data_IF_358510225662
#
_entry.id   IF_358510225662
#
_cell.length_a   1.000
_cell.length_b   1.000
_cell.length_c   1.000
_cell.angle_alpha   90.00
_cell.angle_beta   90.00
_cell.angle_gamma   90.00
#
_symmetry.space_group_name_H-M   'P 1'
#
loop_
_entity.id
_entity.type
_entity.pdbx_description
1 polymer ?
#
# COMPACT_ATOMS: atom_id res chain seq x y z
N UNK A 1 3.33 34.15 -45.18
CA UNK A 1 2.02 32.74 -44.56
C UNK A 1 2.98 31.37 -44.89
N UNK A 2 4.28 31.08 -43.94
CA UNK A 2 4.68 29.76 -43.58
C UNK A 2 5.70 29.91 -42.05
N UNK A 3 4.87 30.27 -41.01
CA UNK A 3 5.02 29.84 -39.79
C UNK A 3 3.81 29.38 -39.05
N UNK A 4 3.23 28.65 -39.11
CA UNK A 4 2.39 27.89 -38.12
C UNK A 4 2.22 26.39 -38.03
N UNK A 5 3.81 25.63 -38.67
CA UNK A 5 4.20 24.26 -38.65
C UNK A 5 4.69 23.47 -37.66
N UNK A 6 5.32 24.58 -36.50
CA UNK A 6 6.10 24.11 -35.46
C UNK A 6 6.02 24.22 -34.02
N UNK A 7 4.92 24.17 -33.86
CA UNK A 7 4.40 24.26 -32.07
C UNK A 7 3.77 23.37 -31.99
N UNK A 8 3.02 21.97 -32.45
CA UNK A 8 2.48 20.40 -32.13
C UNK A 8 3.70 19.80 -31.11
N UNK A 9 4.73 19.86 -31.79
CA UNK A 9 5.61 18.36 -31.05
C UNK A 9 6.64 19.03 -29.72
N UNK A 10 6.13 20.09 -28.92
CA UNK A 10 7.16 20.37 -27.68
C UNK A 10 6.35 20.34 -26.38
N UNK A 11 4.83 20.33 -26.32
CA UNK A 11 4.13 19.73 -24.87
C UNK A 11 4.00 18.12 -24.43
N UNK A 12 4.49 18.03 -25.14
CA UNK A 12 3.87 16.10 -24.45
C UNK A 12 4.95 15.81 -23.32
N UNK A 13 5.97 16.35 -23.13
CA UNK A 13 6.83 16.41 -21.93
C UNK A 13 6.13 17.22 -20.91
N UNK A 14 5.16 17.26 -20.21
CA UNK A 14 4.83 17.15 -19.13
C UNK A 14 4.32 16.03 -18.62
N UNK A 15 4.78 16.07 -16.90
CA UNK A 15 4.48 14.87 -15.93
C UNK A 15 2.99 14.25 -16.07
N UNK A 16 3.03 12.93 -16.64
CA UNK A 16 1.98 12.20 -15.88
C UNK A 16 2.63 11.21 -15.34
N UNK A 17 2.95 11.24 -14.53
CA UNK A 17 3.49 9.99 -13.19
C UNK A 17 1.92 9.82 -12.52
N UNK A 18 0.52 9.69 -12.77
CA UNK A 18 -0.49 9.48 -12.36
C UNK A 18 -0.39 7.75 -12.72
N UNK A 19 -0.18 7.14 -11.61
CA UNK A 19 -0.50 5.62 -10.99
C UNK A 19 -2.10 5.62 -11.05
N UNK A 20 -2.40 5.62 -11.71
CA UNK A 20 -4.37 5.92 -11.50
C UNK A 20 -4.72 4.62 -11.82
N UNK A 21 -4.60 3.65 -10.34
CA UNK A 21 -5.20 2.44 -10.22
C UNK A 21 -6.57 2.11 -10.75
N UNK A 22 -7.38 3.33 -11.03
CA UNK A 22 -8.24 3.07 -11.53
C UNK A 22 -7.99 3.00 -13.50
N UNK A 23 -7.07 3.67 -14.09
CA UNK A 23 -6.66 3.41 -15.39
C UNK A 23 -6.55 1.74 -16.09
N UNK A 24 -5.71 1.46 -14.78
CA UNK A 24 -5.22 -0.01 -14.68
C UNK A 24 -6.01 -1.12 -14.60
N UNK A 25 -7.45 -0.82 -13.79
CA UNK A 25 -8.34 -1.62 -13.71
C UNK A 25 -9.09 -1.48 -15.33
N UNK A 26 -10.06 -0.72 -15.63
CA UNK A 26 -10.45 -0.60 -16.64
C UNK A 26 -9.61 -1.10 -17.71
N UNK A 27 -8.33 -0.67 -18.17
CA UNK A 27 -7.52 -1.44 -18.98
C UNK A 27 -7.45 -3.22 -18.99
N UNK A 28 -7.60 -3.26 -17.54
CA UNK A 28 -7.65 -4.78 -17.38
C UNK A 28 -8.56 -5.56 -17.89
N UNK A 29 -9.85 -4.68 -17.55
CA UNK A 29 -11.16 -5.41 -17.99
C UNK A 29 -11.49 -5.15 -19.42
N UNK A 30 -10.84 -4.32 -20.06
CA UNK A 30 -11.06 -4.09 -21.30
C UNK A 30 -10.52 -5.46 -22.61
N UNK A 31 -8.52 -6.09 -21.80
CA UNK A 31 -7.89 -6.93 -22.10
C UNK A 31 -8.58 -7.89 -22.32
N UNK A 32 -9.09 -8.29 -21.08
CA UNK A 32 -9.58 -9.34 -20.62
C UNK A 32 -11.06 -9.68 -21.33
N UNK A 33 -12.47 -8.62 -21.36
CA UNK A 33 -13.19 -8.87 -22.26
C UNK A 33 -12.90 -9.36 -23.91
N UNK A 34 -11.66 -8.53 -24.30
CA UNK A 34 -11.06 -8.79 -25.89
C UNK A 34 -10.87 -10.84 -25.96
N UNK A 35 -10.11 -10.68 -24.86
CA UNK A 35 -9.44 -12.28 -24.65
C UNK A 35 -11.07 -13.26 -24.62
N UNK A 36 -11.69 -12.94 -24.05
CA UNK A 36 -13.08 -14.30 -23.90
C UNK A 36 -14.19 -13.85 -24.72
N UNK A 37 -14.27 -12.46 -25.67
CA UNK A 37 -15.11 -12.35 -26.77
C UNK A 37 -14.07 -13.23 -27.96
N UNK A 38 -13.15 -13.30 -27.85
CA UNK A 38 -12.32 -14.14 -29.20
C UNK A 38 -12.62 -15.77 -28.81
N UNK A 39 -12.53 -15.80 -27.38
CA UNK A 39 -12.84 -17.47 -27.31
C UNK A 39 -14.40 -17.53 -27.37
N UNK A 40 -15.23 -17.15 -27.33
CA UNK A 40 -16.34 -17.08 -27.41
C UNK A 40 -16.72 -17.61 -29.30
N UNK A 41 -16.04 -16.97 -29.45
CA UNK A 41 -16.37 -16.62 -31.43
C UNK A 41 -15.92 -17.62 -32.09
N UNK A 42 -14.77 -18.30 -31.65
CA UNK A 42 -13.73 -19.04 -31.85
C UNK A 42 -15.04 -21.00 -31.74
N UNK A 43 -14.85 -21.10 -30.41
CA UNK A 43 -16.14 -22.25 -29.58
C UNK A 43 -17.08 -22.11 -30.48
N UNK A 44 -17.88 -20.86 -30.50
CA UNK A 44 -19.53 -21.05 -30.96
C UNK A 44 -19.40 -21.24 -32.18
N UNK A 45 -18.57 -20.83 -33.41
CA UNK A 45 -18.25 -21.19 -34.32
C UNK A 45 -18.01 -22.87 -34.89
N UNK A 46 -17.24 -23.12 -34.06
CA UNK A 46 -16.96 -24.56 -34.20
C UNK A 46 -18.01 -25.32 -34.03
N UNK A 47 -18.56 -25.26 -32.54
CA UNK A 47 -19.73 -25.74 -31.57
C UNK A 47 -20.82 -25.81 -33.56
N UNK A 48 -21.54 -24.54 -33.97
CA UNK A 48 -22.40 -24.16 -34.72
C UNK A 48 -22.06 -25.54 -36.30
N UNK A 49 -20.88 -25.53 -36.22
CA UNK A 49 -20.20 -26.41 -37.29
C UNK A 49 -20.57 -27.82 -36.78
N UNK A 50 -20.02 -28.56 -35.83
CA UNK A 50 -20.37 -29.56 -35.51
C UNK A 50 -21.80 -29.74 -35.47
N UNK A 51 -22.41 -29.46 -34.54
CA UNK A 51 -24.40 -29.13 -35.36
C UNK A 51 -24.82 -29.27 -35.85
N UNK A 52 -23.57 -28.47 -36.97
CA UNK A 52 -24.81 -28.57 -38.93
C UNK A 52 -24.36 -29.69 -39.24
N UNK A 53 -23.21 -30.46 -38.90
CA UNK A 53 -22.72 -32.07 -39.24
C UNK A 53 -23.38 -32.91 -38.91
N UNK A 54 -24.03 -32.87 -37.62
CA UNK A 54 -24.81 -33.60 -36.70
C UNK A 54 -26.20 -33.76 -37.52
N UNK A 55 -26.81 -33.01 -37.65
CA UNK A 55 -28.18 -32.54 -38.36
C UNK A 55 -27.69 -33.29 -40.04
N UNK A 56 -27.15 -33.48 -40.53
CA UNK A 56 -26.59 -33.88 -41.84
C UNK A 56 -26.38 -36.22 -41.61
N UNK A 57 -26.06 -35.74 -40.15
CA UNK A 57 -25.88 -37.21 -40.72
C UNK A 57 -27.53 -38.42 -40.11
N UNK A 58 -28.25 -37.59 -39.72
CA UNK A 58 -29.93 -37.69 -39.22
C UNK A 58 -30.60 -37.90 -40.41
N UNK A 59 -29.80 -37.40 -41.61
CA UNK A 59 -31.01 -37.75 -42.83
C UNK A 59 -30.57 -38.71 -43.61
N UNK A 60 -31.69 -39.44 -43.86
CA UNK A 60 -32.25 -40.59 -44.23
C UNK A 60 -31.48 -41.14 -46.22
N UNK A 61 -31.14 -40.06 -46.32
CA UNK A 61 -30.76 -39.88 -48.16
C UNK A 61 -29.43 -39.89 -48.40
N UNK A 62 -28.30 -39.87 -47.00
CA UNK A 62 -26.99 -39.84 -47.05
C UNK A 62 -26.43 -41.57 -47.52
N UNK A 63 -25.49 -41.51 -48.34
CA UNK A 63 -24.80 -43.19 -48.29
C UNK A 63 -23.83 -42.98 -47.22
N UNK A 64 -23.41 -44.42 -47.39
CA UNK A 64 -22.41 -44.84 -46.03
C UNK A 64 -21.17 -44.28 -45.88
N UNK A 65 -20.74 -44.14 -47.23
CA UNK A 65 -19.56 -43.52 -47.05
C UNK A 65 -19.45 -41.77 -46.87
N UNK A 66 -20.39 -41.15 -47.21
CA UNK A 66 -20.16 -40.26 -47.07
C UNK A 66 -20.64 -39.44 -45.06
N UNK A 67 -21.26 -40.63 -44.66
CA UNK A 67 -21.38 -40.41 -43.31
C UNK A 67 -20.41 -40.85 -42.74
N UNK A 68 -19.61 -41.60 -42.96
CA UNK A 68 -18.25 -41.80 -42.62
C UNK A 68 -17.53 -40.68 -42.32
N UNK A 69 -17.35 -39.49 -43.43
CA UNK A 69 -16.70 -39.04 -43.97
C UNK A 69 -17.24 -37.45 -42.68
N UNK A 70 -18.56 -37.38 -42.86
CA UNK A 70 -19.06 -36.64 -41.58
C UNK A 70 -18.45 -36.55 -40.49
N UNK A 71 -18.50 -37.87 -40.28
CA UNK A 71 -18.00 -38.67 -38.65
C UNK A 71 -16.73 -37.82 -38.65
N UNK A 72 -15.89 -38.26 -39.49
CA UNK A 72 -14.61 -37.68 -39.49
C UNK A 72 -13.90 -36.37 -39.08
N UNK A 73 -14.94 -35.41 -39.77
CA UNK A 73 -14.51 -34.17 -39.76
C UNK A 73 -15.76 -33.74 -38.47
N UNK A 74 -16.41 -34.51 -37.98
CA UNK A 74 -16.86 -34.19 -36.40
C UNK A 74 -15.74 -34.88 -35.58
N UNK A 75 -14.77 -35.17 -35.80
CA UNK A 75 -13.73 -35.60 -34.87
C UNK A 75 -12.89 -34.81 -35.28
N UNK A 76 -12.63 -33.80 -36.39
CA UNK A 76 -11.59 -33.18 -36.35
C UNK A 76 -12.26 -31.77 -35.99
N UNK A 77 -13.05 -31.77 -35.79
CA UNK A 77 -13.49 -30.44 -35.28
C UNK A 77 -14.15 -30.68 -33.81
N UNK A 78 -13.93 -31.33 -32.91
CA UNK A 78 -13.73 -32.12 -31.32
C UNK A 78 -12.04 -31.74 -31.26
N UNK A 79 -11.65 -32.31 -31.54
CA UNK A 79 -10.15 -31.93 -31.47
C UNK A 79 -9.83 -30.48 -31.82
N UNK A 80 -10.60 -30.07 -32.91
CA UNK A 80 -9.83 -28.59 -32.55
C UNK A 80 -10.68 -27.49 -31.66
N UNK A 81 -11.83 -27.88 -31.21
CA UNK A 81 -12.92 -27.23 -29.46
C UNK A 81 -11.86 -27.60 -28.61
N UNK A 82 -11.51 -28.49 -28.71
CA UNK A 82 -10.81 -29.08 -27.40
C UNK A 82 -9.27 -28.34 -27.15
N UNK A 83 -8.24 -27.99 -28.54
CA UNK A 83 -7.22 -27.16 -28.72
C UNK A 83 -7.63 -25.66 -28.36
N UNK A 84 -8.51 -25.50 -28.94
CA UNK A 84 -9.03 -23.77 -29.04
C UNK A 84 -9.24 -23.49 -27.35
N UNK A 85 -10.15 -24.23 -26.88
CA UNK A 85 -10.53 -24.13 -25.47
C UNK A 85 -8.81 -24.17 -24.39
N UNK A 86 -7.64 -25.39 -24.99
CA UNK A 86 -6.69 -25.17 -24.37
C UNK A 86 -5.79 -23.97 -24.45
N UNK A 87 -5.65 -23.32 -25.72
CA UNK A 87 -5.15 -22.79 -26.36
C UNK A 87 -5.97 -21.27 -25.39
N UNK A 88 -7.36 -21.21 -25.24
CA UNK A 88 -7.25 -19.63 -24.52
C UNK A 88 -7.22 -19.90 -23.05
N UNK A 89 -7.37 -21.27 -22.29
CA UNK A 89 -6.98 -21.15 -20.99
C UNK A 89 -5.17 -20.55 -20.72
N UNK A 90 -4.51 -21.04 -21.36
CA UNK A 90 -2.60 -20.49 -21.79
C UNK A 90 -2.69 -18.85 -22.17
N UNK A 91 -3.57 -18.71 -22.90
CA UNK A 91 -3.42 -17.50 -23.07
C UNK A 91 -4.18 -16.50 -21.13
N UNK A 92 -5.23 -17.03 -20.74
CA UNK A 92 -5.70 -16.64 -20.09
C UNK A 92 -4.85 -16.47 -18.33
N UNK A 93 -4.33 -17.73 -18.39
CA UNK A 93 -2.90 -17.95 -17.60
C UNK A 93 -2.01 -17.06 -17.91
N UNK A 94 -1.39 -16.93 -18.72
CA UNK A 94 -0.38 -15.80 -19.18
C UNK A 94 -0.89 -14.58 -18.49
N UNK A 95 -2.13 -14.09 -19.51
CA UNK A 95 -2.95 -12.63 -18.72
C UNK A 95 -2.84 -12.55 -17.54
N UNK A 96 -3.61 -13.12 -15.97
CA UNK A 96 -3.57 -13.22 -15.03
C UNK A 96 -2.43 -13.75 -14.48
N UNK A 97 -1.45 -13.97 -14.71
CA UNK A 97 0.23 -13.35 -14.15
C UNK A 97 0.69 -12.74 -14.91
N UNK A 98 0.82 -11.65 -15.81
CA UNK A 98 0.87 -10.51 -15.96
C UNK A 98 0.38 -9.51 -15.27
N UNK A 99 -0.31 -9.35 -14.89
CA UNK A 99 -1.36 -8.72 -13.95
C UNK A 99 -1.23 -8.86 -12.75
N UNK A 100 -0.67 -9.83 -12.41
CA UNK A 100 0.28 -10.13 -11.01
C UNK A 100 1.35 -9.84 -10.97
N UNK A 101 2.36 -9.76 -11.98
CA UNK A 101 3.79 -8.66 -11.73
C UNK A 101 2.92 -6.97 -11.93
N UNK A 102 2.18 -6.49 -12.34
CA UNK A 102 1.51 -5.06 -12.61
C UNK A 102 1.06 -4.57 -11.26
N UNK A 103 0.28 -5.35 -10.47
CA UNK A 103 0.13 -5.74 -9.39
C UNK A 103 1.19 -5.35 -8.21
N UNK A 104 1.75 -6.45 -8.04
CA UNK A 104 3.33 -6.39 -7.26
C UNK A 104 4.18 -5.10 -7.39
N UNK A 105 4.02 -4.66 -8.86
CA UNK A 105 4.97 -3.46 -9.34
C UNK A 105 4.29 -2.57 -8.07
N UNK A 106 2.89 -1.99 -8.34
CA UNK A 106 1.88 -0.62 -7.89
C UNK A 106 1.49 -0.68 -6.57
N UNK A 107 1.88 -2.01 -5.68
CA UNK A 107 1.86 -2.03 -4.13
C UNK A 107 2.79 -1.59 -3.92
N UNK A 108 4.37 -2.32 -4.51
CA UNK A 108 5.38 -2.09 -3.26
C UNK A 108 5.98 -0.56 -3.84
N UNK A 109 5.28 0.26 -5.00
CA UNK A 109 5.79 1.82 -5.04
C UNK A 109 4.67 2.13 -4.00
N UNK A 110 3.78 1.81 -3.38
CA UNK A 110 2.65 2.10 -2.62
C UNK A 110 3.19 1.90 -0.81
N UNK A 111 4.01 0.75 -1.06
CA UNK A 111 4.83 0.50 0.52
C UNK A 111 6.44 1.58 0.66
N UNK A 112 6.24 1.72 -0.59
CA UNK A 112 7.90 2.40 -0.25
C UNK A 112 7.25 4.33 0.05
N UNK A 113 5.75 4.53 -0.85
CA UNK A 113 5.62 5.73 -1.03
C UNK A 113 5.31 5.84 0.90
N UNK A 114 4.74 5.09 1.65
CA UNK A 114 4.22 5.32 2.94
C UNK A 114 5.88 4.81 3.58
N UNK A 115 6.82 4.10 3.59
CA UNK A 115 8.39 4.20 4.26
C UNK A 115 8.93 5.65 3.79
N UNK A 116 9.08 6.20 2.62
CA UNK A 116 8.84 7.79 2.63
C UNK A 116 7.90 8.51 3.79
N UNK A 117 6.86 8.40 3.72
CA UNK A 117 5.77 9.02 4.80
C UNK A 117 6.50 8.87 6.15
N UNK A 118 5.96 7.58 6.62
CA UNK A 118 6.97 7.42 7.87
C UNK A 118 8.35 7.67 7.68
N UNK A 119 9.44 8.06 7.42
CA UNK A 119 11.13 8.56 7.14
C UNK A 119 10.69 10.06 7.47
N UNK A 120 9.43 10.98 7.10
CA UNK A 120 9.24 12.29 7.27
C UNK A 120 8.36 12.52 8.57
N UNK A 121 8.05 11.82 9.23
CA UNK A 121 7.78 11.99 10.15
C UNK A 121 8.34 12.63 11.52
N UNK A 122 7.96 13.32 12.42
CA UNK A 122 8.10 14.01 13.71
C UNK A 122 9.25 13.05 14.45
N UNK A 123 10.35 13.23 15.22
CA UNK A 123 11.54 12.40 15.44
C UNK A 123 10.74 12.02 17.06
N UNK A 124 11.27 11.00 17.89
CA UNK A 124 11.13 11.40 19.55
C UNK A 124 11.38 12.34 20.11
N UNK A 125 12.53 12.51 19.43
CA UNK A 125 13.26 14.08 19.58
C UNK A 125 12.58 15.50 19.87
N UNK A 126 11.64 15.73 18.57
CA UNK A 126 10.68 16.68 18.37
C UNK A 126 9.80 16.24 19.19
N UNK A 127 8.90 14.89 19.57
CA UNK A 127 8.14 14.85 20.47
C UNK A 127 8.09 15.01 22.24
N UNK A 128 9.89 14.68 22.45
CA UNK A 128 10.08 14.62 23.99
C UNK A 128 10.19 16.47 23.59
N UNK A 129 10.47 17.02 22.83
CA UNK A 129 10.75 18.40 23.32
C UNK A 129 9.16 19.63 23.55
N UNK A 130 8.84 18.74 22.69
CA UNK A 130 7.24 19.67 22.47
C UNK A 130 6.66 19.34 24.06
N UNK A 131 6.99 18.53 24.93
CA UNK A 131 6.14 18.12 26.26
C UNK A 131 7.20 18.24 27.30
N UNK A 132 8.41 18.86 27.07
CA UNK A 132 8.86 19.64 28.19
C UNK A 132 9.31 21.06 28.37
N UNK A 133 8.73 21.09 29.39
CA UNK A 133 8.48 22.60 29.79
C UNK A 133 10.39 23.26 29.56
N UNK A 134 11.36 22.94 29.96
CA UNK A 134 12.25 23.35 29.73
C UNK A 134 12.81 24.10 28.38
N UNK A 135 11.60 23.50 27.10
CA UNK A 135 11.96 23.95 25.84
C UNK A 135 11.53 25.05 25.23
N UNK A 136 10.88 25.91 26.53
CA UNK A 136 10.09 27.25 26.04
C UNK A 136 10.73 27.95 26.94
N UNK A 137 10.91 29.23 26.50
CA UNK A 137 12.13 30.63 27.40
C UNK A 137 11.07 30.84 28.24
N UNK A 138 10.09 31.11 27.93
CA UNK A 138 9.29 31.93 28.93
C UNK A 138 9.59 30.79 30.25
N UNK A 139 9.00 29.51 30.22
CA UNK A 139 9.15 28.91 31.69
C UNK A 139 10.91 28.76 31.96
N UNK A 140 11.43 28.76 31.17
CA UNK A 140 12.96 28.82 31.90
C UNK A 140 13.16 29.82 32.74
N UNK A 141 12.74 31.23 32.00
CA UNK A 141 13.08 32.39 32.36
C UNK A 141 11.77 32.64 33.91
N UNK A 142 10.61 32.13 33.77
CA UNK A 142 10.21 32.30 35.18
C UNK A 142 10.63 31.45 36.17
N UNK A 143 11.03 29.97 35.73
CA UNK A 143 11.55 28.92 36.60
C UNK A 143 13.01 29.55 37.48
N UNK A 144 14.14 30.43 36.50
CA UNK A 144 15.22 30.92 36.98
C UNK A 144 14.81 32.51 37.64
N UNK A 145 13.63 32.89 37.98
CA UNK A 145 13.18 34.13 38.55
C UNK A 145 12.62 33.54 39.72
N UNK A 146 11.96 32.56 40.05
CA UNK A 146 11.46 32.07 40.59
C UNK A 146 12.50 31.13 41.87
N UNK A 147 13.94 30.57 41.09
CA UNK A 147 14.71 30.13 41.30
C UNK A 147 15.65 31.24 42.66
N UNK A 148 16.02 32.25 41.83
CA UNK A 148 16.40 33.75 42.39
C UNK A 148 15.79 34.36 43.70
N UNK A 149 14.68 34.27 43.75
CA UNK A 149 13.58 34.74 44.60
C UNK A 149 13.63 33.29 46.11
N UNK A 150 14.22 32.48 46.15
CA UNK A 150 14.55 31.60 47.52
C UNK A 150 15.90 31.30 48.04
N UNK A 151 15.67 32.15 49.37
CA UNK A 151 16.12 32.53 50.29
C UNK A 151 16.78 31.10 51.31
N UNK A 152 16.77 30.20 51.13
CA UNK A 152 17.36 29.22 52.11
C UNK A 152 18.95 29.38 52.19
N UNK A 153 19.06 29.62 53.19
CA UNK A 153 21.08 29.42 53.52
C UNK A 153 21.61 28.27 52.96
N UNK A 154 21.31 27.53 52.17
CA UNK A 154 21.82 26.12 51.10
C UNK A 154 20.41 26.32 50.39
N UNK A 155 20.80 27.03 49.20
CA UNK A 155 19.79 26.37 47.91
C UNK A 155 19.92 24.98 47.78
N UNK A 156 19.27 24.16 47.68
CA UNK A 156 18.75 22.81 46.91
C UNK A 156 19.11 23.21 45.93
N UNK A 157 20.45 23.08 45.45
CA UNK A 157 20.14 22.89 43.49
C UNK A 157 20.13 21.61 43.61
N UNK A 158 19.38 21.85 42.37
CA UNK A 158 18.68 20.26 41.68
C UNK A 158 20.27 19.84 41.19
N UNK A 159 20.39 18.92 41.15
CA UNK A 159 22.08 18.77 39.68
C UNK A 159 21.04 18.46 38.63
N UNK A 160 22.53 18.75 37.59
CA UNK A 160 21.75 19.06 36.24
C UNK A 160 20.69 17.91 35.52
N UNK A 161 20.58 16.92 35.73
CA UNK A 161 20.00 16.08 35.22
C UNK A 161 18.18 16.02 36.14
N UNK A 162 18.50 16.62 37.16
CA UNK A 162 16.92 16.55 37.88
C UNK A 162 16.52 17.44 37.30
N UNK A 163 17.58 18.78 37.19
CA UNK A 163 16.95 19.91 36.55
C UNK A 163 16.26 20.44 35.05
N UNK A 164 16.98 19.08 34.78
CA UNK A 164 16.34 18.93 32.87
C UNK A 164 15.26 18.36 33.06
N UNK A 165 14.66 17.49 33.91
CA UNK A 165 13.66 16.74 33.80
C UNK A 165 12.46 17.60 33.92
N UNK A 166 11.40 17.37 32.73
CA UNK A 166 10.16 17.88 32.75
C UNK A 166 9.62 18.12 34.41
N UNK A 167 9.16 16.80 34.56
CA UNK A 167 8.60 16.62 36.17
C UNK A 167 9.04 17.23 36.97
N UNK A 168 10.37 17.32 37.37
CA UNK A 168 11.14 17.54 37.99
C UNK A 168 11.19 18.88 38.21
N UNK A 169 11.48 19.76 36.99
CA UNK A 169 11.66 21.23 36.76
C UNK A 169 10.03 21.65 37.05
N UNK A 170 9.13 21.24 37.02
CA UNK A 170 7.68 21.91 37.00
C UNK A 170 7.46 21.84 38.58
N UNK A 171 7.31 20.43 39.24
CA UNK A 171 7.84 20.65 40.51
C UNK A 171 8.40 21.48 41.70
N UNK A 172 9.41 22.12 40.86
CA UNK A 172 10.57 22.50 41.33
C UNK A 172 9.59 24.29 41.46
N UNK A 173 9.65 24.43 40.13
CA UNK A 173 8.37 25.60 39.44
C UNK A 173 7.04 25.97 40.71
N UNK A 174 6.62 24.98 41.16
CA UNK A 174 5.40 25.06 41.81
C UNK A 174 5.54 25.28 43.33
N UNK A 175 6.43 24.68 43.59
CA UNK A 175 6.89 24.68 45.17
C UNK A 175 7.75 26.06 45.39
N UNK A 176 8.42 26.40 44.33
CA UNK A 176 9.08 27.40 44.38
C UNK A 176 7.98 28.96 44.18
N UNK A 177 7.21 28.88 43.74
CA UNK A 177 6.08 30.01 43.79
C UNK A 177 5.23 29.67 45.39
N UNK A 178 4.72 28.95 45.55
CA UNK A 178 3.79 28.78 46.70
C UNK A 178 5.49 28.50 48.05
N UNK A 179 6.67 28.60 48.45
CA UNK A 179 7.08 28.81 49.38
C UNK A 179 8.42 29.82 49.50
N UNK A 180 8.27 30.86 47.92
CA UNK A 180 9.21 31.71 47.84
C UNK A 180 9.39 32.71 48.89
N UNK A 181 10.01 33.43 48.76
CA UNK A 181 10.20 34.81 49.88
C UNK A 181 9.87 35.95 49.57
N UNK A 182 9.68 36.30 48.11
CA UNK A 182 9.30 37.64 47.28
C UNK A 182 7.84 37.64 46.98
N UNK A 183 7.54 38.90 46.80
CA UNK A 183 6.27 39.14 46.92
C UNK A 183 5.30 38.25 46.01
N UNK A 184 4.54 38.03 46.77
CA UNK A 184 3.30 36.94 46.55
C UNK A 184 2.21 37.42 45.08
N UNK A 185 2.11 38.42 45.41
CA UNK A 185 1.14 38.49 43.96
C UNK A 185 2.06 38.97 42.53
N UNK A 186 3.42 39.25 43.02
CA UNK A 186 4.28 39.04 41.75
C UNK A 186 4.38 37.68 41.58
N UNK A 187 4.44 36.67 41.83
CA UNK A 187 4.93 35.76 42.18
C UNK A 187 3.37 34.45 41.58
N UNK A 188 2.25 34.93 42.10
CA UNK A 188 0.94 34.51 41.65
C UNK A 188 0.91 34.55 40.00
N UNK A 189 1.28 36.25 39.80
CA UNK A 189 1.32 36.63 37.91
C UNK A 189 1.70 35.85 37.36
N UNK A 190 3.34 35.50 38.35
CA UNK A 190 4.28 34.80 37.04
C UNK A 190 3.65 33.09 36.93
N UNK A 191 3.28 32.45 37.87
CA UNK A 191 2.51 31.49 37.44
C UNK A 191 1.33 31.23 36.57
N UNK A 192 0.67 31.92 36.83
CA UNK A 192 -0.71 32.44 35.96
C UNK A 192 -0.34 32.32 34.49
N UNK A 193 1.36 33.07 34.12
CA UNK A 193 1.97 33.68 32.67
C UNK A 193 1.92 31.65 32.29
N UNK A 194 2.50 31.00 33.12
CA UNK A 194 2.88 29.37 32.89
C UNK A 194 2.60 28.65 32.73
N UNK A 195 0.63 28.76 33.72
CA UNK A 195 -0.27 27.47 34.20
C UNK A 195 -0.50 26.52 32.63
N UNK A 196 -0.79 27.19 31.63
CA UNK A 196 -1.21 26.53 30.48
C UNK A 196 -0.20 25.64 29.90
N UNK A 197 1.36 26.01 30.13
CA UNK A 197 2.60 25.57 29.63
C UNK A 197 2.86 24.14 31.00
N UNK A 198 2.22 24.46 31.91
CA UNK A 198 2.49 23.03 33.20
C UNK A 198 1.06 22.22 32.90
N UNK A 199 0.21 22.95 32.54
CA UNK A 199 -0.58 22.04 32.31
C UNK A 199 -0.56 21.18 30.77
N UNK A 200 -0.56 21.74 30.03
CA UNK A 200 0.12 20.61 28.88
C UNK A 200 0.93 20.02 29.20
N UNK A 201 2.01 20.55 28.98
CA UNK A 201 3.44 19.47 30.22
C UNK A 201 2.60 18.25 30.49
N UNK A 202 1.89 18.06 31.73
CA UNK A 202 1.63 17.02 32.20
C UNK A 202 0.23 16.39 31.60
N UNK A 203 -0.60 16.87 30.81
CA UNK A 203 -1.42 16.04 30.39
C UNK A 203 -1.09 15.40 28.82
N UNK A 204 -0.42 16.42 28.14
CA UNK A 204 0.35 15.81 26.89
C UNK A 204 1.69 14.57 26.88
N UNK A 205 2.30 14.76 27.95
CA UNK A 205 3.50 14.09 27.94
C UNK A 205 3.57 12.38 28.00
N UNK A 206 2.73 12.16 28.52
CA UNK A 206 2.55 10.54 28.16
C UNK A 206 2.08 10.55 26.94
N UNK A 207 1.07 10.81 26.67
CA UNK A 207 -0.04 10.79 25.32
C UNK A 207 0.88 11.41 23.76
N UNK A 208 1.60 12.30 23.82
CA UNK A 208 2.45 12.51 23.14
C UNK A 208 3.71 11.21 23.26
N UNK A 209 3.87 10.42 23.72
CA UNK A 209 5.21 9.36 23.79
C UNK A 209 3.98 8.37 22.98
N UNK A 210 2.84 8.19 23.38
CA UNK A 210 1.86 6.53 22.99
C UNK A 210 2.00 7.16 21.29
N UNK A 211 1.47 8.55 20.89
CA UNK A 211 1.75 8.30 19.66
C UNK A 211 2.79 8.48 18.65
N UNK A 212 4.52 8.71 19.43
CA UNK A 212 5.37 8.31 19.19
C UNK A 212 5.95 6.64 18.55
N UNK A 213 5.55 5.91 20.18
CA UNK A 213 5.74 4.43 19.94
C UNK A 213 4.87 3.34 18.95
N UNK A 214 3.48 4.40 18.88
CA UNK A 214 2.65 3.63 18.07
C UNK A 214 2.85 3.97 16.44
N UNK A 215 3.48 5.10 16.10
CA UNK A 215 3.97 5.40 14.39
C UNK A 215 5.63 4.66 14.53
N UNK A 216 5.80 4.60 15.63
CA UNK A 216 7.05 3.77 14.78
C UNK A 216 6.91 2.07 14.99
N UNK A 217 5.50 1.65 15.78
CA UNK A 217 5.13 0.27 15.36
C UNK A 217 4.79 0.11 13.82
N UNK A 218 4.15 1.10 13.47
CA UNK A 218 3.64 1.23 12.06
C UNK A 218 4.86 1.17 11.30
N UNK A 219 5.66 1.74 11.64
CA UNK A 219 6.92 1.79 10.67
C UNK A 219 7.43 0.62 10.43
N UNK A 220 8.21 -0.02 11.62
CA UNK A 220 8.64 -1.38 11.79
C UNK A 220 7.63 -2.20 10.82
N UNK A 221 5.99 -2.21 11.11
CA UNK A 221 5.18 -3.42 10.21
C UNK A 221 5.23 -2.73 8.55
N UNK A 222 5.36 -1.38 8.66
CA UNK A 222 5.63 -1.06 7.08
C UNK A 222 6.75 -1.89 6.31
N UNK A 223 8.03 -1.84 7.34
CA UNK A 223 9.19 -2.55 6.79
C UNK A 223 9.12 -4.18 6.70
N UNK A 224 8.33 -4.76 7.61
CA UNK A 224 8.01 -6.40 7.11
C UNK A 224 6.94 -6.36 6.22
N UNK A 225 5.99 -5.70 5.84
CA UNK A 225 5.14 -5.96 4.65
C UNK A 225 6.22 -5.78 3.29
N UNK A 226 7.06 -4.97 3.28
CA UNK A 226 7.94 -4.31 2.31
C UNK A 226 8.39 -5.97 2.19
N UNK A 227 9.27 -6.68 3.56
CA UNK A 227 9.86 -7.76 3.15
C UNK A 227 9.08 -8.92 2.55
N UNK A 228 8.21 -8.92 3.20
CA UNK A 228 7.16 -9.78 2.29
C UNK A 228 6.33 -9.82 1.09
N UNK A 229 6.63 -8.43 0.85
CA UNK A 229 5.98 -7.77 -0.90
C UNK A 229 7.46 -8.58 -1.46
N UNK A 230 8.89 -8.33 -1.45
CA UNK A 230 9.67 -8.78 -1.95
C UNK A 230 10.46 -10.16 -1.98
N UNK A 231 10.20 -11.40 -0.79
CA UNK A 231 9.86 -12.34 -1.28
C UNK A 231 8.90 -13.15 -1.92
N UNK A 232 7.70 -12.26 -1.64
CA UNK A 232 6.12 -12.78 -2.67
C UNK A 232 7.06 -12.89 -4.37
N UNK A 233 7.45 -11.30 -4.75
CA UNK A 233 8.08 -11.60 -5.67
C UNK A 233 8.64 -12.35 -6.48
N UNK A 234 9.81 -12.91 -5.55
CA UNK A 234 10.84 -13.95 -5.91
C UNK A 234 10.36 -15.23 -5.96
N UNK A 235 9.14 -15.48 -5.13
CA UNK A 235 8.46 -16.91 -5.22
C UNK A 235 7.79 -16.81 -6.72
N UNK A 236 6.86 -15.62 -6.78
CA UNK A 236 6.29 -15.31 -7.62
C UNK A 236 6.70 -15.63 -9.27
N UNK A 237 7.91 -15.00 -9.42
CA UNK A 237 8.62 -14.97 -10.48
C UNK A 237 9.85 -16.03 -10.41
N UNK A 238 9.93 -17.25 -9.53
CA UNK A 238 10.23 -18.56 -9.69
C UNK A 238 10.10 -19.55 -10.90
N UNK A 239 9.02 -19.14 -10.78
CA UNK A 239 8.22 -20.07 -11.77
C UNK A 239 8.88 -19.91 -13.21
N UNK A 240 8.84 -19.00 -13.54
CA UNK A 240 9.40 -18.21 -14.82
C UNK A 240 10.83 -18.16 -15.08
N UNK A 241 11.21 -18.66 -13.86
CA UNK A 241 13.03 -18.62 -13.91
C UNK A 241 13.55 -17.40 -13.68
N UNK A 242 13.13 -16.19 -12.87
CA UNK A 242 13.42 -14.94 -13.02
C UNK A 242 14.32 -14.96 -11.60
N UNK A 243 15.42 -14.52 -10.84
CA UNK A 243 16.54 -14.90 -10.17
C UNK A 243 16.40 -13.58 -9.04
N UNK A 244 16.56 -12.46 -9.89
CA UNK A 244 16.47 -11.18 -8.85
C UNK A 244 15.12 -10.44 -8.12
N UNK A 245 15.53 -10.01 -7.26
CA UNK A 245 14.73 -9.65 -6.06
C UNK A 245 14.22 -7.93 -7.01
N UNK A 246 13.10 -7.92 -6.44
CA UNK A 246 11.92 -6.50 -6.65
C UNK A 246 12.69 -5.65 -6.73
N UNK A 247 13.64 -5.36 -5.72
CA UNK A 247 14.12 -3.91 -5.59
C UNK A 247 15.34 -3.55 -6.46
N UNK A 248 15.83 -4.79 -7.29
CA UNK A 248 16.55 -4.97 -8.26
C UNK A 248 16.02 -4.73 -9.37
N UNK A 249 15.13 -5.68 -9.90
CA UNK A 249 14.18 -4.97 -10.65
C UNK A 249 13.31 -3.77 -11.52
N UNK A 250 12.96 -3.24 -10.12
CA UNK A 250 12.18 -2.07 -10.23
C UNK A 250 13.98 -1.20 -10.35
N UNK A 251 15.21 -1.12 -9.92
CA UNK A 251 16.02 -0.53 -9.81
C UNK A 251 16.60 -0.25 -11.00
N UNK A 252 16.57 -1.31 -12.01
CA UNK A 252 17.08 -1.17 -13.39
C UNK A 252 16.26 -1.28 -14.20
N UNK A 253 14.80 -1.26 -13.64
CA UNK A 253 13.58 -1.70 -14.90
C UNK A 253 13.56 -2.64 -15.53
N UNK A 254 14.07 -3.71 -15.18
CA UNK A 254 14.00 -5.29 -15.88
C UNK A 254 12.73 -5.80 -16.03
N UNK A 255 11.61 -5.08 -15.77
CA UNK A 255 10.20 -5.94 -16.27
C UNK A 255 9.90 -6.36 -17.30
N UNK A 256 10.47 -6.00 -18.74
CA UNK A 256 10.14 -6.69 -20.12
C UNK A 256 11.04 -8.53 -20.17
N UNK A 257 12.02 -8.30 -19.63
CA UNK A 257 13.07 -9.18 -18.95
C UNK A 257 12.03 -10.43 -18.11
N UNK A 258 11.54 -10.11 -17.18
CA UNK A 258 10.15 -11.09 -16.74
C UNK A 258 9.25 -11.03 -17.61
N UNK A 259 9.03 -10.22 -17.81
CA UNK A 259 7.39 -10.53 -19.67
C UNK A 259 8.00 -11.92 -20.19
N UNK A 260 9.37 -11.21 -21.13
CA UNK A 260 9.85 -11.89 -21.85
C UNK A 260 10.12 -13.58 -21.62
N UNK A 261 9.98 -14.15 -20.15
CA UNK A 261 10.48 -14.82 -19.67
C UNK A 261 9.29 -15.69 -19.26
N UNK A 262 8.32 -15.19 -19.35
CA UNK A 262 7.19 -15.67 -18.86
C UNK A 262 6.27 -15.95 -20.77
N UNK A 263 7.03 -15.24 -21.45
CA UNK A 263 6.51 -15.26 -22.88
C UNK A 263 7.27 -16.67 -23.08
N UNK A 264 8.22 -16.76 -22.60
CA UNK A 264 9.17 -18.29 -23.10
C UNK A 264 8.63 -19.52 -22.65
N UNK A 265 7.93 -19.25 -21.14
CA UNK A 265 7.60 -20.34 -20.39
C UNK A 265 6.54 -20.44 -21.22
N UNK A 266 5.40 -19.70 -21.26
CA UNK A 266 4.24 -20.01 -21.99
C UNK A 266 4.22 -20.60 -23.59
N UNK A 267 5.04 -20.26 -24.38
CA UNK A 267 5.23 -20.91 -25.22
C UNK A 267 6.23 -22.79 -25.48
N UNK A 268 7.16 -22.70 -24.36
CA UNK A 268 7.51 -24.10 -24.08
C UNK A 268 6.62 -24.93 -23.92
N UNK A 269 5.19 -24.21 -23.01
CA UNK A 269 3.75 -25.33 -21.96
C UNK A 269 3.04 -25.47 -23.78
N UNK A 270 2.59 -24.07 -24.53
CA UNK A 270 2.39 -24.44 -25.54
C UNK A 270 2.51 -25.40 -26.67
N UNK A 271 4.13 -25.77 -26.95
CA UNK A 271 4.71 -26.54 -27.62
C UNK A 271 4.44 -27.99 -27.54
N UNK A 272 4.48 -28.47 -26.38
CA UNK A 272 3.99 -29.68 -25.22
C UNK A 272 2.71 -29.89 -25.79
N UNK A 273 1.77 -29.04 -25.94
CA UNK A 273 0.72 -29.61 -26.11
C UNK A 273 0.11 -30.43 -27.67
N UNK A 274 0.81 -29.99 -28.09
CA UNK A 274 0.24 -31.10 -29.59
C UNK A 274 0.87 -32.05 -29.67
N UNK A 275 1.22 -33.11 -28.10
CA UNK A 275 2.04 -34.18 -28.43
C UNK A 275 1.00 -35.05 -27.62
N UNK A 276 0.83 -36.76 -28.58
CA UNK A 276 0.62 -37.37 -27.78
C UNK A 276 0.89 -38.05 -26.29
N UNK A 277 0.33 -37.90 -25.62
CA UNK A 277 -0.35 -38.91 -24.25
C UNK A 277 1.26 -39.52 -23.72
N UNK A 278 1.94 -38.65 -23.23
CA UNK A 278 3.23 -39.21 -22.55
C UNK A 278 3.37 -38.39 -21.18
N UNK A 279 3.98 -38.55 -19.75
CA UNK A 279 4.72 -38.06 -18.99
C UNK A 279 4.53 -36.68 -18.79
N UNK A 280 5.14 -36.30 -20.12
CA UNK A 280 5.45 -34.42 -20.17
C UNK A 280 3.65 -33.86 -20.00
N UNK A 281 2.61 -34.81 -19.74
CA UNK A 281 1.50 -33.43 -19.52
C UNK A 281 1.79 -33.63 -18.23
N UNK A 282 1.95 -34.14 -17.50
CA UNK A 282 1.66 -34.22 -15.92
C UNK A 282 3.02 -33.12 -15.81
N UNK A 283 3.94 -32.62 -16.01
CA UNK A 283 4.53 -31.48 -16.30
C UNK A 283 4.01 -30.17 -16.25
N UNK A 284 3.43 -30.15 -17.72
CA UNK A 284 2.79 -29.04 -17.67
C UNK A 284 1.57 -28.62 -16.67
N UNK A 285 0.29 -29.24 -16.45
CA UNK A 285 -0.12 -29.58 -15.00
C UNK A 285 0.50 -28.48 -14.50
N UNK A 286 1.44 -29.58 -14.00
CA UNK A 286 2.27 -29.01 -12.42
C UNK A 286 2.67 -27.14 -12.95
N UNK A 287 3.02 -27.36 -14.09
CA UNK A 287 3.95 -25.83 -14.15
C UNK A 287 2.45 -24.58 -14.11
N UNK A 288 1.39 -25.39 -15.04
CA UNK A 288 -0.06 -24.38 -15.07
C UNK A 288 -0.10 -23.88 -13.29
N UNK A 289 -0.24 -25.03 -12.36
CA UNK A 289 -0.76 -24.65 -11.34
C UNK A 289 -0.06 -23.99 -10.38
N UNK A 290 1.53 -23.73 -10.78
CA UNK A 290 2.60 -22.99 -10.11
C UNK A 290 2.45 -21.48 -10.90
N UNK A 291 1.72 -21.33 -11.74
CA UNK A 291 1.74 -19.91 -12.29
C UNK A 291 0.21 -19.54 -10.92
N UNK A 292 -1.10 -20.39 -11.63
CA UNK A 292 -1.95 -20.26 -10.46
C UNK A 292 -1.83 -20.02 -9.32
N UNK A 293 -1.19 -20.74 -8.50
CA UNK A 293 -0.72 -20.59 -7.13
C UNK A 293 -0.09 -19.58 -6.73
N UNK A 294 0.79 -18.81 -7.49
CA UNK A 294 1.60 -17.79 -7.39
C UNK A 294 0.44 -16.36 -7.47
N UNK A 295 -0.58 -16.41 -8.20
CA UNK A 295 -1.72 -15.22 -8.12
C UNK A 295 -2.28 -15.71 -6.92
N UNK A 296 -3.01 -17.04 -6.17
CA UNK A 296 -3.43 -17.08 -5.19
C UNK A 296 -2.73 -16.73 -3.73
N UNK A 297 -1.40 -16.53 -3.69
CA UNK A 297 -0.46 -16.23 -2.99
C UNK A 297 -0.10 -14.57 -3.01
N UNK A 298 -0.44 -13.66 -4.18
CA UNK A 298 -0.38 -12.66 -4.70
C UNK A 298 -1.96 -11.97 -3.56
N UNK A 299 -2.87 -12.50 -4.05
CA UNK A 299 -4.30 -11.66 -3.56
C UNK A 299 -4.00 -12.19 -2.11
N UNK A 300 -3.67 -13.41 -1.39
CA UNK A 300 -3.24 -13.37 0.13
C UNK A 300 -3.34 -12.28 1.02
N UNK A 301 -1.59 -11.89 -0.13
CA UNK A 301 -0.60 -10.21 0.54
C UNK A 301 -1.26 -9.26 0.48
N UNK A 302 -2.70 -9.48 -0.78
CA UNK A 302 -3.19 -8.06 -1.23
C UNK A 302 -4.17 -7.67 0.03
N UNK A 303 -4.47 -8.59 0.76
CA UNK A 303 -5.36 -8.90 2.14
C UNK A 303 -4.26 -8.34 3.07
N UNK A 304 -4.00 -8.83 3.17
CA UNK A 304 -2.52 -8.53 4.13
C UNK A 304 -2.15 -6.98 3.99
N UNK A 305 -1.67 -6.49 2.84
CA UNK A 305 -1.44 -4.85 2.70
C UNK A 305 -2.96 -4.28 2.86
N UNK A 306 -3.85 -4.33 2.19
CA UNK A 306 -5.21 -3.61 2.72
C UNK A 306 -5.68 -3.76 4.28
N UNK A 307 -5.49 -4.99 5.04
CA UNK A 307 -5.55 -5.22 6.44
C UNK A 307 -4.28 -3.99 6.94
N UNK A 308 -3.61 -4.02 6.79
CA UNK A 308 -2.41 -2.89 7.40
C UNK A 308 -2.88 -1.37 6.96
N UNK A 309 -3.70 -1.04 5.89
CA UNK A 309 -3.63 0.33 5.64
C UNK A 309 -4.73 0.86 6.09
N UNK A 310 -6.06 -0.03 7.00
CA UNK A 310 -7.26 0.33 7.71
C UNK A 310 -6.50 0.01 8.77
N UNK A 311 -5.80 -0.49 9.49
CA UNK A 311 -5.47 -0.25 10.70
C UNK A 311 -4.40 0.81 10.88
N UNK A 312 -3.55 1.29 10.02
CA UNK A 312 -2.70 2.75 10.01
C UNK A 312 -3.60 3.70 10.09
N UNK A 313 -5.00 4.26 9.34
CA UNK A 313 -5.81 4.91 9.34
C UNK A 313 -6.57 4.90 10.35
N UNK A 314 -6.49 3.62 11.33
CA UNK A 314 -7.25 3.53 12.71
C UNK A 314 -6.34 3.65 13.75
N UNK A 315 -4.98 4.15 13.90
CA UNK A 315 -4.16 4.56 14.37
C UNK A 315 -4.00 6.03 14.43
N UNK A 316 -4.08 6.51 13.07
CA UNK A 316 -3.99 8.26 12.54
C UNK A 316 -4.97 8.80 13.06
N UNK A 317 -6.37 8.04 13.46
CA UNK A 317 -8.08 8.50 13.64
C UNK A 317 -7.39 8.32 15.39
N UNK A 318 -7.08 7.70 16.51
CA UNK A 318 -6.71 7.46 17.51
C UNK A 318 -5.91 8.84 18.09
N UNK A 319 -4.58 8.96 17.25
CA UNK A 319 -3.74 9.90 17.51
C UNK A 319 -4.25 11.50 17.65
N UNK A 320 -5.10 11.65 16.40
CA UNK A 320 -6.11 12.64 16.67
C UNK A 320 -7.04 12.71 17.56
N UNK A 321 -7.81 11.67 18.31
CA UNK A 321 -8.22 11.95 18.86
C UNK A 321 -7.79 12.04 20.62
N UNK A 322 -6.29 11.49 20.61
CA UNK A 322 -5.46 11.79 21.62
C UNK A 322 -5.22 13.36 21.67
N UNK A 323 -4.92 14.09 20.64
CA UNK A 323 -5.00 15.22 20.85
C UNK A 323 -6.16 16.34 20.93
N UNK A 324 -7.21 15.67 20.62
CA UNK A 324 -8.35 16.32 20.89
C UNK A 324 -8.59 15.96 22.27
N UNK A 325 -8.19 15.64 22.93
CA UNK A 325 -8.84 15.45 24.41
C UNK A 325 -8.40 16.35 25.41
N UNK A 326 -6.97 16.96 24.61
CA UNK A 326 -6.27 17.96 25.47
C UNK A 326 -7.55 18.93 26.32
N UNK A 327 -7.89 18.77 27.21
CA UNK A 327 -9.39 19.90 28.07
C UNK A 327 -9.65 21.13 27.62
N UNK A 328 -8.02 21.96 28.10
CA UNK A 328 -7.55 23.25 27.92
C UNK A 328 -7.36 23.55 26.76
N UNK A 329 -7.51 22.94 26.12
CA UNK A 329 -6.62 23.73 23.91
C UNK A 329 -7.60 25.19 24.01
N UNK A 330 -8.78 25.19 24.32
CA UNK A 330 -9.19 26.51 23.84
C UNK A 330 -8.60 27.57 24.85
N UNK A 331 -8.58 27.34 25.81
CA UNK A 331 -8.03 28.39 27.09
C UNK A 331 -6.49 28.88 26.55
N UNK A 332 -5.96 28.13 26.01
CA UNK A 332 -4.58 28.02 26.47
C UNK A 332 -3.98 28.08 24.73
N UNK A 333 -4.57 27.86 23.68
CA UNK A 333 -4.16 27.85 22.62
C UNK A 333 -2.98 28.88 21.38
N UNK A 334 -2.97 30.24 22.60
CA UNK A 334 -2.13 31.11 22.67
C UNK A 334 -0.62 30.93 22.80
N UNK A 335 -0.36 30.51 23.75
CA UNK A 335 0.53 29.72 24.70
C UNK A 335 0.89 28.35 24.33
N UNK A 336 -0.03 27.64 23.81
CA UNK A 336 0.83 26.47 23.47
C UNK A 336 1.57 26.10 21.93
N UNK A 337 2.52 25.15 22.05
CA UNK A 337 3.46 25.36 21.17
C UNK A 337 3.41 24.86 20.01
N UNK A 338 3.75 26.05 18.57
CA UNK A 338 3.42 25.61 17.64
C UNK A 338 3.59 24.23 17.12
N UNK A 339 4.49 23.80 17.31
CA UNK A 339 4.79 22.49 16.91
C UNK A 339 3.54 21.62 17.21
N UNK A 340 2.43 21.76 18.49
CA UNK A 340 1.51 21.19 18.59
C UNK A 340 0.31 21.29 18.02
N UNK A 341 0.32 22.13 17.00
CA UNK A 341 -0.79 22.96 16.10
C UNK A 341 -0.16 22.09 14.68
N UNK A 342 0.87 22.04 14.42
CA UNK A 342 1.33 21.33 13.34
C UNK A 342 1.55 19.51 13.08
N UNK A 343 1.87 19.25 14.32
CA UNK A 343 1.45 17.41 14.77
C UNK A 343 -0.25 17.47 14.14
N UNK A 344 -1.18 18.15 14.59
CA UNK A 344 -2.16 17.84 14.82
C UNK A 344 -2.49 17.62 12.94
N UNK A 345 -1.81 18.63 12.16
CA UNK A 345 -2.30 19.14 10.76
C UNK A 345 -1.78 17.86 10.03
N UNK A 346 -0.01 17.39 10.43
CA UNK A 346 0.38 16.33 9.66
C UNK A 346 -0.41 14.64 9.97
N UNK A 347 -1.18 15.13 11.30
CA UNK A 347 -2.28 13.71 11.37
C UNK A 347 -3.45 13.63 10.44
N UNK A 348 -3.99 14.55 10.00
CA UNK A 348 -5.29 15.17 9.43
C UNK A 348 -4.44 14.71 7.75
N UNK A 349 -3.61 15.06 7.72
CA UNK A 349 -2.96 14.80 5.91
C UNK A 349 -2.94 13.36 6.02
N UNK A 350 -2.08 13.04 7.26
CA UNK A 350 -1.73 11.45 6.92
C UNK A 350 -2.91 10.35 6.87
N UNK A 351 -4.37 10.78 7.67
CA UNK A 351 -5.70 10.24 7.66
C UNK A 351 -6.13 10.44 6.07
N UNK A 352 -5.50 11.25 5.18
CA UNK A 352 -6.41 12.07 4.16
C UNK A 352 -5.74 10.58 3.02
N UNK A 353 -4.43 11.05 3.22
CA UNK A 353 -3.31 9.87 2.42
C UNK A 353 -3.63 8.51 2.95
N UNK A 354 -4.03 8.09 4.07
CA UNK A 354 -4.55 7.00 4.40
C UNK A 354 -5.94 6.06 3.79
N UNK A 355 -6.67 7.27 3.50
CA UNK A 355 -8.39 6.95 2.88
C UNK A 355 -7.91 6.98 1.35
N UNK A 356 -7.03 7.92 0.95
CA UNK A 356 -6.66 7.78 -0.20
C UNK A 356 -5.57 7.26 -0.57
N UNK A 357 -4.14 7.92 -1.10
CA UNK A 357 -3.23 7.74 -1.29
C UNK A 357 -2.59 6.08 -1.45
N UNK A 358 -2.90 5.61 -0.52
CA UNK A 358 -2.48 4.33 0.13
C UNK A 358 -3.45 3.20 -0.05
N UNK A 359 -4.67 3.54 0.31
CA UNK A 359 -6.01 2.71 0.13
C UNK A 359 -6.30 2.63 -1.26
N UNK A 360 -6.38 0.94 -1.60
CA UNK A 360 -6.73 0.84 -2.94
C UNK A 360 -7.86 0.23 -2.90
N UNK A 361 -8.79 0.69 -2.85
CA UNK A 361 -10.23 0.30 -2.48
C UNK A 361 -10.59 -1.18 -3.42
N UNK A 362 -10.47 -0.84 -5.12
CA UNK A 362 -10.65 -1.98 -5.70
C UNK A 362 -9.37 -3.17 -6.22
N UNK A 363 -8.78 -2.96 -5.11
CA UNK A 363 -7.48 -4.12 -4.90
C UNK A 363 -8.45 -4.82 -2.96
N UNK A 364 -9.47 -4.72 -2.66
CA UNK A 364 -10.54 -5.64 -2.04
C UNK A 364 -10.84 -6.76 -2.79
N UNK A 365 -10.84 -7.65 -2.03
CA UNK A 365 -11.21 -9.20 -1.98
C UNK A 365 -11.81 -9.65 -3.42
N UNK A 366 -13.48 -9.10 -3.31
CA UNK A 366 -14.03 -9.63 -4.42
C UNK A 366 -13.75 -9.00 -5.86
N UNK A 367 -13.77 -7.86 -5.78
CA UNK A 367 -13.25 -7.07 -7.01
C UNK A 367 -11.79 -7.51 -8.02
N UNK A 368 -10.96 -7.96 -6.94
CA UNK A 368 -9.49 -7.84 -7.55
C UNK A 368 -9.99 -9.37 -7.99
N UNK A 369 -10.51 -10.52 -6.97
CA UNK A 369 -10.97 -11.82 -7.38
C UNK A 369 -11.74 -12.46 -9.17
N UNK A 370 -12.88 -11.15 -8.91
CA UNK A 370 -13.47 -10.74 -9.65
C UNK A 370 -12.87 -10.61 -11.23
N UNK A 371 -11.74 -9.73 -11.26
CA UNK A 371 -10.71 -9.31 -12.57
C UNK A 371 -9.77 -10.49 -12.36
N UNK A 372 -9.40 -11.32 -11.81
CA UNK A 372 -8.71 -12.48 -12.21
C UNK A 372 -9.42 -13.84 -12.17
N UNK A 373 -10.09 -14.09 -12.15
CA UNK A 373 -10.86 -15.04 -12.41
C UNK A 373 -11.98 -14.99 -12.46
N UNK A 374 -13.08 -13.91 -12.52
CA UNK A 374 -14.17 -13.57 -12.77
C UNK A 374 -14.63 -13.94 -14.43
N UNK A 375 -15.77 -14.29 -14.48
CA UNK A 375 -16.50 -13.98 -16.30
C UNK A 375 -16.67 -12.64 -16.50
N UNK A 376 -16.75 -12.34 -17.22
CA UNK A 376 -17.22 -10.72 -18.11
C UNK A 376 -18.74 -10.73 -17.74
N UNK A 377 -19.05 -9.89 -17.26
CA UNK A 377 -20.88 -10.29 -17.14
C UNK A 377 -21.22 -9.59 -18.47
#
# INVERSE_FOLDING_TARGET
>A
MKIIFTLILVSIFYDCHSNNFDDFIRKTIDEKCVLIKSRNIVVHTIENEIRDLEVLLYQNQIILEKKVDVLIEILQLERSLKNAIATFDMKFVKFRYQKGIEILKMVYEKILSLDHHFGTLRSFQDIALMSNPNSYPEFVKIKENLKSNTKSKDPIRLPVFLDNNPLISMGYAVVSSFFGTGDKQKRQGEMEKISCLLDFTLSMQSDLKIIYYETDYLKLNNQELKGKCIQLFKDYTKVIGYKFSLDYCRDIDDWDNVISLLDETIRTLNNYSDQPFSQEQKSIKHNINNLEFSIDRLLGFINEYSLFISQGEKYYHKFLSILKNYEHKDICISQLPTQYLELENEILQSIDKFETAYNVAELKGTKLRDLLYGSPE
#
